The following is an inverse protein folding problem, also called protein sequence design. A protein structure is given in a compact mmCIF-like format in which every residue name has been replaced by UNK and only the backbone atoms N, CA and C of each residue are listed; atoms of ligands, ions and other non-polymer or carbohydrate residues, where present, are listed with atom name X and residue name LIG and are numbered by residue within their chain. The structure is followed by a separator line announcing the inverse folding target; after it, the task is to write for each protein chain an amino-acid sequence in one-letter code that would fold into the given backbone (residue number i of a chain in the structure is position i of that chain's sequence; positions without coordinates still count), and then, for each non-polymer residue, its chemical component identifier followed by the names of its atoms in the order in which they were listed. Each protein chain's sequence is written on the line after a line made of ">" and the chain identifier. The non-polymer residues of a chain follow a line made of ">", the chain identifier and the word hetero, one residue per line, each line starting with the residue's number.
data_IF_684518478930
#
_entry.id   IF_684518478930
#
_cell.length_a   1.000
_cell.length_b   1.000
_cell.length_c   1.000
_cell.angle_alpha   90.00
_cell.angle_beta   90.00
_cell.angle_gamma   90.00
#
_symmetry.space_group_name_H-M   'P 1'
#
loop_
_entity.id
_entity.type
_entity.pdbx_description
1 polymer ?
#
# COMPACT_ATOMS: atom_id res chain seq x y z
N UNK A 1 -18.11 -17.99 12.87
CA UNK A 1 -17.11 -17.48 12.07
C UNK A 1 -15.96 -17.25 13.25
N UNK A 2 -14.59 -18.37 12.67
CA UNK A 2 -13.77 -18.52 13.78
C UNK A 2 -12.94 -17.52 14.08
N UNK A 3 -13.14 -17.17 15.35
CA UNK A 3 -11.93 -15.85 16.28
C UNK A 3 -10.83 -16.63 16.46
N UNK A 4 -9.79 -16.09 16.30
CA UNK A 4 -8.33 -16.42 15.73
C UNK A 4 -7.95 -15.36 17.21
N UNK A 5 -7.53 -16.28 18.42
CA UNK A 5 -6.80 -15.31 19.33
C UNK A 5 -5.49 -14.78 18.79
N UNK A 6 -5.17 -13.72 19.09
CA UNK A 6 -4.01 -12.77 19.06
C UNK A 6 -3.21 -12.28 20.45
N UNK A 7 -1.97 -12.99 20.56
CA UNK A 7 -1.77 -13.37 21.55
C UNK A 7 -0.67 -11.68 22.17
N UNK A 8 -1.07 -10.76 22.68
CA UNK A 8 -0.21 -9.89 23.51
C UNK A 8 0.89 -8.63 23.33
N UNK A 9 1.19 -9.06 21.34
CA UNK A 9 2.63 -8.12 21.40
C UNK A 9 1.94 -7.56 20.69
N UNK A 10 1.61 -7.18 19.84
CA UNK A 10 1.23 -6.55 18.36
C UNK A 10 1.01 -4.77 18.83
N UNK A 11 0.91 -4.65 19.91
CA UNK A 11 0.54 -3.06 20.18
C UNK A 11 1.95 -2.45 20.66
N UNK A 12 2.94 -2.10 19.68
CA UNK A 12 3.87 -1.32 19.31
C UNK A 12 3.97 -0.44 18.18
N UNK A 13 4.10 0.43 17.90
CA UNK A 13 4.63 1.44 16.76
C UNK A 13 3.25 1.66 15.71
N UNK A 14 2.10 2.66 16.04
CA UNK A 14 2.07 3.06 15.00
C UNK A 14 1.87 5.03 15.43
N UNK A 15 2.28 5.56 14.42
CA UNK A 15 2.75 6.82 14.94
C UNK A 15 2.04 8.09 14.09
N UNK A 16 0.87 8.05 13.92
CA UNK A 16 -0.06 9.08 13.59
C UNK A 16 -1.70 8.77 13.99
N UNK A 17 -1.76 8.80 15.84
CA UNK A 17 -2.51 9.52 15.84
C UNK A 17 -2.56 11.08 16.30
N UNK A 18 -3.18 12.03 16.00
CA UNK A 18 -3.11 13.48 16.28
C UNK A 18 -4.05 13.66 17.42
N UNK A 19 -3.79 14.61 18.59
CA UNK A 19 -4.13 15.07 19.96
C UNK A 19 -5.38 15.64 19.01
N UNK A 20 -6.73 15.26 19.85
CA UNK A 20 -7.25 16.08 19.80
C UNK A 20 -7.83 17.52 20.08
N UNK A 21 -8.13 19.23 19.52
CA UNK A 21 -7.61 19.73 20.46
C UNK A 21 -8.44 20.06 21.98
N UNK A 22 -7.76 20.40 22.48
CA UNK A 22 -8.28 20.90 24.04
C UNK A 22 -9.16 21.57 24.18
N UNK A 23 -10.80 21.64 24.56
CA UNK A 23 -11.46 22.56 24.73
C UNK A 23 -13.11 22.71 23.95
N UNK A 24 -14.32 22.17 24.80
CA UNK A 24 -15.25 22.47 24.91
C UNK A 24 -16.21 22.66 23.35
N UNK A 25 -15.39 21.71 22.29
CA UNK A 25 -16.82 21.99 21.24
C UNK A 25 -16.92 20.39 21.19
N UNK A 26 -17.92 19.48 21.32
CA UNK A 26 -17.94 17.98 20.69
C UNK A 26 -17.80 17.98 19.12
N UNK A 27 -16.79 17.36 18.26
CA UNK A 27 -16.11 17.40 17.21
C UNK A 27 -16.87 16.01 16.89
N UNK A 28 -17.80 15.94 15.48
CA UNK A 28 -18.13 15.06 15.00
C UNK A 28 -17.16 14.43 14.41
N UNK A 29 -16.69 13.02 14.72
CA UNK A 29 -15.49 12.46 13.85
C UNK A 29 -16.71 11.35 12.82
N UNK A 30 -16.19 11.52 11.28
CA UNK A 30 -17.15 10.37 10.38
C UNK A 30 -15.69 9.34 10.37
N UNK A 31 -16.30 7.85 10.84
CA UNK A 31 -15.18 7.21 10.78
C UNK A 31 -15.77 5.78 9.97
N UNK A 32 -15.18 5.47 8.89
CA UNK A 32 -15.70 4.41 7.95
C UNK A 32 -14.71 3.06 8.14
N UNK A 33 -14.99 1.96 8.10
CA UNK A 33 -13.92 1.07 8.17
C UNK A 33 -12.82 0.46 9.29
N UNK A 34 -13.72 0.98 10.40
CA UNK A 34 -12.55 0.72 11.43
C UNK A 34 -13.07 -0.71 12.46
N UNK A 35 -11.67 -1.29 13.20
CA UNK A 35 -11.88 -2.41 13.87
C UNK A 35 -11.75 -1.69 15.65
N UNK A 36 -13.21 -2.18 16.21
CA UNK A 36 -13.26 -1.56 17.82
C UNK A 36 -12.76 -2.89 18.26
N UNK A 37 -12.78 -2.90 19.18
CA UNK A 37 -12.46 -4.03 20.45
C UNK A 37 -13.62 -3.93 21.26
N UNK A 38 -13.97 -4.72 22.14
CA UNK A 38 -14.77 -4.69 23.62
C UNK A 38 -15.14 -5.91 24.09
N UNK A 39 -14.36 -5.87 25.66
CA UNK A 39 -14.06 -6.71 26.75
C UNK A 39 -15.77 -7.59 27.02
N UNK A 40 -15.91 -8.39 26.81
CA UNK A 40 -17.19 -8.85 27.23
C UNK A 40 -17.06 -8.86 28.89
N UNK A 41 -18.48 -8.13 29.46
CA UNK A 41 -18.28 -7.68 31.29
C UNK A 41 -18.89 -8.67 31.73
N UNK A 42 -18.90 -9.73 31.59
CA UNK A 42 -19.77 -11.05 32.26
C UNK A 42 -18.45 -11.92 33.16
N UNK A 43 -16.90 -11.30 33.48
CA UNK A 43 -16.28 -12.08 34.04
C UNK A 43 -15.59 -12.90 32.79
N UNK A 44 -15.62 -13.26 31.90
CA UNK A 44 -14.48 -13.49 31.00
C UNK A 44 -13.60 -12.75 30.37
N UNK A 45 -12.30 -13.22 30.44
CA UNK A 45 -10.81 -12.80 29.71
C UNK A 45 -11.32 -12.65 28.23
N UNK A 46 -12.30 -12.42 27.79
CA UNK A 46 -12.07 -12.88 25.91
C UNK A 46 -13.11 -10.94 25.32
N UNK A 47 -11.48 -10.42 24.67
CA UNK A 47 -12.11 -9.63 24.24
C UNK A 47 -12.83 -9.83 22.89
N UNK A 48 -14.16 -9.27 22.72
CA UNK A 48 -14.26 -9.46 21.14
C UNK A 48 -13.82 -8.03 19.90
N UNK A 49 -14.62 -8.46 19.33
CA UNK A 49 -14.16 -6.88 17.81
C UNK A 49 -15.15 -6.77 17.06
N UNK A 50 -15.57 -5.60 16.95
CA UNK A 50 -16.11 -5.37 15.92
C UNK A 50 -15.69 -4.72 14.68
N UNK A 51 -15.88 -5.52 13.65
CA UNK A 51 -15.40 -4.80 12.06
C UNK A 51 -16.30 -4.10 11.52
N UNK A 52 -16.17 -3.08 11.15
CA UNK A 52 -17.01 -1.77 10.36
C UNK A 52 -16.64 -2.15 9.11
N UNK A 53 -15.13 -2.94 8.53
CA UNK A 53 -14.96 -3.24 7.34
C UNK A 53 -15.59 -3.64 6.58
N UNK A 54 -17.02 -4.20 6.79
CA UNK A 54 -17.96 -5.95 6.49
C UNK A 54 -19.46 -4.92 6.11
N UNK A 55 -19.62 -3.38 6.60
CA UNK A 55 -20.97 -3.04 6.56
C UNK A 55 -20.40 -1.39 6.05
N UNK A 56 -20.97 -1.23 4.76
CA UNK A 56 -20.89 0.04 4.08
C UNK A 56 -21.75 1.32 4.71
N UNK A 57 -21.71 1.32 6.17
CA UNK A 57 -22.30 2.57 6.99
C UNK A 57 -21.04 3.46 7.43
N UNK A 58 -21.15 4.61 8.12
CA UNK A 58 -20.73 5.17 8.45
C UNK A 58 -21.25 5.74 9.83
N UNK A 59 -20.01 5.70 10.92
CA UNK A 59 -20.69 6.17 12.12
C UNK A 59 -20.38 7.30 12.41
N UNK A 60 -21.34 8.32 13.26
CA UNK A 60 -21.21 9.31 13.51
C UNK A 60 -20.50 8.84 15.15
N UNK A 61 -19.10 9.83 15.44
CA UNK A 61 -18.91 9.50 17.38
C UNK A 61 -18.62 10.67 17.60
N UNK A 62 -19.17 11.24 18.99
CA UNK A 62 -19.00 13.00 19.58
C UNK A 62 -18.01 12.41 20.42
N UNK A 63 -16.50 13.40 20.22
CA UNK A 63 -15.31 12.77 20.84
C UNK A 63 -15.28 14.32 22.19
N UNK A 64 -15.52 14.05 23.30
CA UNK A 64 -14.61 15.12 24.38
C UNK A 64 -13.85 14.77 25.06
N UNK A 65 -13.01 16.09 24.79
CA UNK A 65 -11.53 15.88 25.68
C UNK A 65 -11.34 17.09 26.87
N UNK A 66 -11.75 16.46 28.00
CA UNK A 66 -11.70 17.41 28.85
C UNK A 66 -10.64 17.12 29.66
N UNK A 67 -9.57 18.34 30.62
CA UNK A 67 -8.40 18.69 30.71
C UNK A 67 -8.46 18.51 32.08
N UNK A 68 -9.52 18.12 32.84
CA UNK A 68 -9.94 18.54 34.26
C UNK A 68 -9.68 17.54 35.50
N UNK A 69 -8.93 16.34 35.32
CA UNK A 69 -8.76 15.33 36.07
C UNK A 69 -7.02 15.72 36.59
N UNK A 70 -6.73 15.77 37.15
CA UNK A 70 -5.49 15.47 38.34
C UNK A 70 -5.62 14.20 38.53
N UNK A 71 -5.43 13.11 38.14
CA UNK A 71 -4.74 12.20 38.12
C UNK A 71 -4.69 11.08 37.17
N UNK A 72 -3.19 10.59 36.51
CA UNK A 72 -2.46 9.93 35.39
C UNK A 72 -3.70 9.70 34.33
N UNK A 73 -3.70 10.55 33.04
CA UNK A 73 -4.18 9.98 32.05
C UNK A 73 -4.47 11.30 31.28
N UNK A 74 -4.26 10.88 30.08
CA UNK A 74 -5.58 11.48 28.83
C UNK A 74 -6.37 10.73 28.48
N UNK A 75 -7.80 11.46 29.10
CA UNK A 75 -8.65 10.26 28.69
C UNK A 75 -9.54 10.79 27.87
N UNK A 76 -10.25 10.05 26.75
CA UNK A 76 -11.30 10.36 25.98
C UNK A 76 -12.00 9.51 26.25
N UNK A 77 -13.74 10.61 26.62
CA UNK A 77 -15.10 9.19 26.53
C UNK A 77 -16.05 9.50 25.04
N UNK A 78 -16.21 8.57 24.98
CA UNK A 78 -16.94 8.22 24.18
C UNK A 78 -18.60 8.15 24.49
N UNK A 79 -19.62 9.08 23.36
CA UNK A 79 -20.93 8.97 23.87
C UNK A 79 -21.59 8.17 22.69
N UNK A 80 -22.19 7.26 23.01
CA UNK A 80 -22.41 5.79 22.33
C UNK A 80 -24.11 5.94 22.18
N UNK A 81 -24.84 6.66 21.07
CA UNK A 81 -26.24 7.05 21.06
C UNK A 81 -26.67 6.35 19.52
N UNK A 82 -27.37 5.06 19.73
CA UNK A 82 -28.50 4.75 20.46
C UNK A 82 -28.11 3.75 21.29
N UNK A 83 -27.21 2.77 22.09
CA UNK A 83 -26.87 2.03 22.62
C UNK A 83 -26.03 1.67 23.70
N UNK A 84 -25.65 2.55 24.47
CA UNK A 84 -24.89 2.98 25.47
C UNK A 84 -25.85 3.35 26.80
N UNK A 85 -25.81 2.79 27.93
CA UNK A 85 -25.99 3.39 29.34
C UNK A 85 -25.42 4.67 29.28
N UNK A 86 -25.74 5.80 30.31
CA UNK A 86 -24.98 6.80 30.04
C UNK A 86 -23.84 7.10 31.39
N UNK A 87 -23.95 6.00 32.12
CA UNK A 87 -22.62 5.81 33.06
C UNK A 87 -21.28 4.65 32.64
N UNK A 88 -21.10 4.77 31.50
CA UNK A 88 -20.17 3.45 31.91
C UNK A 88 -18.06 4.34 31.56
N UNK A 89 -17.47 3.81 32.34
CA UNK A 89 -16.55 3.46 32.51
C UNK A 89 -15.56 3.43 31.50
N UNK A 90 -15.04 4.19 30.50
CA UNK A 90 -14.28 3.73 29.88
C UNK A 90 -13.39 2.40 29.63
N UNK A 91 -13.87 1.59 28.64
CA UNK A 91 -13.22 0.59 28.04
C UNK A 91 -11.80 0.30 27.26
N UNK A 92 -12.21 1.05 26.37
CA UNK A 92 -10.90 1.11 25.44
C UNK A 92 -9.35 2.17 25.46
N UNK A 93 -8.53 0.99 25.63
CA UNK A 93 -7.25 1.59 26.30
C UNK A 93 -6.33 2.34 25.47
N UNK A 94 -6.56 2.14 24.31
CA UNK A 94 -5.92 2.72 22.76
C UNK A 94 -7.18 2.48 21.38
N UNK A 95 -7.25 3.44 21.29
CA UNK A 95 -8.26 3.96 19.68
C UNK A 95 -6.91 3.80 18.88
N UNK A 96 -6.55 2.98 17.69
CA UNK A 96 -5.65 3.15 16.88
C UNK A 96 -6.45 3.85 15.52
N UNK A 97 -6.63 4.93 15.58
CA UNK A 97 -6.73 6.13 14.39
C UNK A 97 -6.37 5.99 13.35
N UNK A 98 -6.64 5.28 12.25
CA UNK A 98 -5.53 5.06 11.20
C UNK A 98 -6.22 6.08 10.18
N UNK A 99 -5.66 7.31 10.18
CA UNK A 99 -5.86 8.49 9.51
C UNK A 99 -5.36 7.71 8.07
N UNK A 100 -7.01 7.50 6.92
CA UNK A 100 -6.94 7.06 5.56
C UNK A 100 -6.38 8.16 4.34
N UNK A 101 -6.25 9.38 5.05
CA UNK A 101 -6.09 10.25 4.14
C UNK A 101 -4.35 10.84 4.11
N UNK A 102 -3.75 9.84 4.59
CA UNK A 102 -2.39 9.65 4.89
C UNK A 102 -1.65 8.98 3.67
N UNK A 103 -1.41 10.02 2.17
CA UNK A 103 -0.65 8.76 1.27
C UNK A 103 0.71 8.65 1.70
N UNK A 104 1.55 7.63 2.09
CA UNK A 104 2.47 7.58 2.04
C UNK A 104 3.03 6.03 1.37
N UNK A 105 3.96 6.23 0.84
CA UNK A 105 5.60 5.46 -0.24
C UNK A 105 6.55 4.96 1.06
N UNK A 106 6.69 3.89 1.23
CA UNK A 106 7.61 3.81 2.78
C UNK A 106 8.64 2.60 2.00
N UNK A 107 10.31 2.90 2.09
CA UNK A 107 10.94 1.97 1.98
C UNK A 107 10.85 0.83 1.68
N UNK A 108 11.86 0.20 0.52
CA UNK A 108 12.02 -1.39 0.83
C UNK A 108 12.48 -1.85 1.67
N UNK A 109 11.37 -2.99 2.13
CA UNK A 109 12.38 -4.31 3.33
C UNK A 109 13.32 -4.55 3.20
N UNK A 110 13.47 -5.11 1.65
CA UNK A 110 14.68 -5.56 1.25
C UNK A 110 15.09 -5.76 0.02
N UNK A 111 15.83 -4.12 0.14
CA UNK A 111 17.03 -3.62 -0.74
C UNK A 111 17.91 -4.63 -1.73
N UNK A 112 18.12 -4.37 -2.93
CA UNK A 112 18.78 -4.56 -3.96
C UNK A 112 20.31 -4.12 -3.67
N UNK A 113 21.11 -4.53 -3.01
CA UNK A 113 22.11 -3.22 -3.02
C UNK A 113 23.01 -3.93 -3.99
N UNK A 114 23.19 -4.19 -5.10
CA UNK A 114 23.78 -4.82 -6.25
C UNK A 114 22.90 -5.46 -7.36
N UNK A 115 22.30 -4.68 -8.35
CA UNK A 115 21.17 -4.65 -9.29
C UNK A 115 22.17 -5.67 -9.92
N UNK A 116 23.41 -5.48 -10.58
CA UNK A 116 23.85 -6.32 -11.60
C UNK A 116 23.86 -7.76 -11.36
N UNK A 117 24.49 -8.22 -10.05
CA UNK A 117 24.18 -9.58 -8.96
C UNK A 117 22.88 -9.85 -9.52
N UNK A 118 22.05 -8.90 -8.95
CA UNK A 118 20.62 -9.42 -8.87
C UNK A 118 19.69 -10.25 -10.28
N UNK A 119 20.42 -9.39 -10.88
CA UNK A 119 19.97 -10.07 -12.34
C UNK A 119 21.23 -10.52 -13.71
N UNK A 120 21.70 -10.83 -12.80
CA UNK A 120 23.26 -11.67 -13.86
C UNK A 120 23.10 -13.05 -14.07
N UNK A 121 22.07 -13.73 -13.62
CA UNK A 121 21.40 -14.95 -14.59
C UNK A 121 20.27 -14.43 -15.58
N UNK A 122 20.10 -13.59 -15.90
CA UNK A 122 19.81 -12.69 -17.26
C UNK A 122 20.25 -12.46 -18.26
N UNK A 123 20.46 -13.32 -19.58
CA UNK A 123 20.82 -13.40 -20.76
C UNK A 123 20.17 -12.20 -21.49
N UNK A 124 20.86 -10.74 -21.28
CA UNK A 124 20.40 -10.07 -22.65
C UNK A 124 20.25 -10.25 -24.16
N UNK A 125 21.11 -11.28 -24.13
CA UNK A 125 20.81 -11.67 -25.77
C UNK A 125 19.84 -12.54 -26.56
N UNK A 126 18.62 -12.72 -24.63
CA UNK A 126 17.12 -13.69 -25.66
C UNK A 126 16.41 -12.64 -25.00
N UNK A 127 15.51 -13.16 -25.67
CA UNK A 127 14.03 -12.86 -25.22
C UNK A 127 13.81 -12.77 -23.64
N UNK A 128 12.53 -12.17 -23.03
CA UNK A 128 12.33 -12.71 -22.07
C UNK A 128 10.77 -12.21 -21.79
N UNK A 129 9.60 -13.05 -20.69
CA UNK A 129 8.59 -12.72 -20.42
C UNK A 129 9.11 -11.61 -19.49
N UNK A 130 8.21 -10.47 -19.97
CA UNK A 130 7.92 -8.78 -18.51
C UNK A 130 6.71 -9.34 -18.19
N UNK A 131 6.18 -9.32 -16.70
CA UNK A 131 5.11 -9.37 -16.09
C UNK A 131 5.50 -7.93 -14.79
N UNK A 132 4.46 -6.98 -15.71
CA UNK A 132 4.13 -5.95 -14.55
C UNK A 132 2.61 -6.33 -13.34
N UNK A 133 2.92 -5.80 -12.40
CA UNK A 133 2.20 -6.10 -11.02
C UNK A 133 2.27 -4.51 -10.34
N UNK A 134 0.81 -4.86 -9.88
CA UNK A 134 0.00 -3.78 -9.21
C UNK A 134 -0.58 -3.98 -8.21
N UNK A 135 -0.31 -3.51 -7.02
CA UNK A 135 -1.17 -3.86 -5.80
C UNK A 135 -1.60 -2.48 -5.20
N UNK A 136 -3.18 -2.23 -5.33
CA UNK A 136 -3.41 -1.53 -5.84
C UNK A 136 -4.04 -1.08 -4.30
N UNK A 137 -4.01 0.11 -3.36
CA UNK A 137 -4.19 0.69 -1.71
C UNK A 137 -5.52 -0.16 -1.43
N UNK A 138 -6.93 -0.30 -2.12
CA UNK A 138 -7.85 -1.35 -2.28
C UNK A 138 -8.33 -2.01 -3.77
N UNK A 139 -8.01 -2.84 -3.77
CA UNK A 139 -8.34 -4.41 -4.67
C UNK A 139 -9.31 -3.60 -5.59
N UNK A 140 -9.23 -3.63 -6.88
CA UNK A 140 -10.48 -3.61 -7.63
C UNK A 140 -10.68 -1.93 -7.61
N UNK A 141 -10.13 -0.67 -7.23
CA UNK A 141 -10.79 0.61 -6.89
C UNK A 141 -9.48 1.42 -7.23
N UNK A 142 -9.74 2.72 -8.06
CA UNK A 142 -9.38 3.81 -7.80
C UNK A 142 -8.92 4.76 -6.55
N UNK A 143 -9.24 4.36 -5.71
CA UNK A 143 -9.34 5.04 -4.03
C UNK A 143 -7.42 4.28 -3.96
N UNK A 144 -7.02 6.16 -3.95
CA UNK A 144 -5.31 6.07 -3.96
C UNK A 144 -4.68 5.79 -2.41
N UNK A 145 -5.30 5.51 -1.84
CA UNK A 145 -4.33 5.60 -0.26
C UNK A 145 -5.56 4.30 1.10
N UNK A 146 -4.62 3.56 1.18
CA UNK A 146 -5.44 2.57 1.98
C UNK A 146 -4.59 2.66 3.64
N UNK A 147 -6.11 2.77 4.82
CA UNK A 147 -4.90 1.61 5.93
C UNK A 147 -3.93 0.88 5.95
N UNK A 148 -3.88 -0.10 5.22
CA UNK A 148 -2.97 -1.67 5.27
C UNK A 148 -2.25 -1.31 4.09
N UNK A 149 -2.47 -1.00 2.98
CA UNK A 149 -1.48 -0.71 1.73
C UNK A 149 -1.15 0.66 1.35
N UNK A 150 -1.57 2.00 2.15
CA UNK A 150 -1.13 2.86 2.10
C UNK A 150 -1.01 3.43 0.58
N UNK A 151 -0.39 3.58 -0.74
CA UNK A 151 -0.32 4.04 -1.95
C UNK A 151 -0.22 3.16 -2.91
N UNK A 152 -0.03 1.37 -2.01
CA UNK A 152 0.08 0.97 -2.80
C UNK A 152 1.07 0.41 -3.55
N UNK A 153 1.51 -0.15 -4.26
CA UNK A 153 2.66 -0.39 -5.12
C UNK A 153 2.78 -0.92 -6.87
N UNK A 154 4.00 -0.56 -8.10
CA UNK A 154 3.64 -1.27 -8.80
C UNK A 154 5.03 -1.51 -9.23
N UNK A 155 5.24 -2.95 -9.71
CA UNK A 155 6.96 -3.87 -9.66
C UNK A 155 6.87 -4.51 -11.02
N UNK A 156 8.03 -5.30 -11.34
CA UNK A 156 8.27 -5.73 -12.69
C UNK A 156 8.61 -6.88 -11.87
N UNK A 157 8.80 -8.27 -12.71
CA UNK A 157 9.31 -9.68 -13.03
C UNK A 157 10.00 -9.75 -14.35
N UNK A 158 11.29 -10.23 -14.96
CA UNK A 158 11.84 -10.71 -15.47
C UNK A 158 12.15 -12.20 -15.57
N UNK A 159 11.32 -13.30 -16.15
CA UNK A 159 11.24 -13.83 -16.24
C UNK A 159 11.86 -14.70 -17.69
N UNK A 160 13.31 -15.49 -17.61
CA UNK A 160 13.74 -16.26 -18.90
C UNK A 160 14.22 -17.49 -18.41
N UNK A 161 14.35 -18.42 -19.34
CA UNK A 161 14.48 -19.72 -19.22
C UNK A 161 14.69 -20.41 -17.61
N UNK A 162 14.11 -19.85 -16.62
CA UNK A 162 13.66 -20.39 -15.50
C UNK A 162 14.52 -19.87 -14.78
N UNK A 163 14.94 -18.61 -15.42
CA UNK A 163 15.34 -17.86 -14.14
C UNK A 163 14.22 -16.21 -14.09
N UNK A 164 14.36 -16.16 -12.80
CA UNK A 164 12.93 -15.42 -12.55
C UNK A 164 13.66 -14.60 -11.47
N UNK A 165 13.44 -12.94 -12.06
CA UNK A 165 13.69 -12.29 -11.26
C UNK A 165 13.02 -10.94 -10.94
N UNK A 166 12.27 -10.48 -9.65
CA UNK A 166 11.04 -9.90 -9.36
C UNK A 166 11.79 -8.67 -8.62
N UNK A 167 10.79 -7.41 -9.21
CA UNK A 167 11.92 -5.72 -7.90
C UNK A 167 11.38 -4.80 -8.76
N UNK A 168 10.97 -3.55 -7.74
CA UNK A 168 10.31 -2.78 -7.78
C UNK A 168 11.25 -1.47 -7.46
N UNK A 169 10.52 -0.57 -7.59
CA UNK A 169 11.40 1.09 -7.48
C UNK A 169 10.90 1.95 -6.74
N UNK A 170 11.69 2.12 -5.50
CA UNK A 170 11.02 2.71 -4.22
C UNK A 170 11.97 3.96 -3.59
N UNK A 171 10.87 5.02 -3.13
CA UNK A 171 12.04 5.52 -1.63
C UNK A 171 13.06 5.24 -1.04
N UNK A 172 13.94 5.53 -1.09
CA UNK A 172 15.23 5.56 0.11
C UNK A 172 14.91 6.49 1.88
N UNK A 173 13.47 5.79 2.30
CA UNK A 173 12.87 6.82 3.12
C UNK A 173 11.10 6.56 3.03
N UNK A 174 10.55 7.22 3.32
CA UNK A 174 9.47 7.99 3.52
C UNK A 174 8.61 8.98 2.27
N UNK A 175 8.20 8.43 1.33
CA UNK A 175 7.36 10.03 0.62
C UNK A 175 6.25 10.27 1.01
N UNK A 176 5.99 11.75 0.80
CA UNK A 176 4.41 11.81 0.99
C UNK A 176 4.38 12.96 0.26
N UNK A 177 2.83 13.72 -0.15
CA UNK A 177 2.55 14.33 -0.83
C UNK A 177 3.44 15.67 -0.59
N UNK A 178 3.67 16.27 1.07
CA UNK A 178 4.15 17.40 0.84
C UNK A 178 5.91 16.96 1.40
N UNK A 179 6.22 16.19 1.53
CA UNK A 179 7.68 15.27 1.08
C UNK A 179 7.91 14.81 0.55
N UNK A 180 7.59 14.80 -0.73
CA UNK A 180 7.99 13.69 -2.46
C UNK A 180 8.71 13.53 -2.60
N UNK A 181 10.01 14.14 -2.13
CA UNK A 181 11.38 13.73 -3.05
C UNK A 181 12.09 12.82 -2.11
N UNK A 182 12.93 11.96 -2.31
CA UNK A 182 13.66 11.13 -1.43
C UNK A 182 14.66 10.35 -2.71
N UNK A 183 15.88 9.96 -2.12
CA UNK A 183 16.73 9.27 -2.81
C UNK A 183 16.13 7.77 -2.90
N UNK A 184 16.53 7.25 -4.11
CA UNK A 184 15.55 5.99 -4.84
C UNK A 184 16.38 4.56 -4.19
N UNK A 185 15.74 3.83 -4.33
CA UNK A 185 16.02 2.00 -4.01
C UNK A 185 15.43 1.28 -4.98
N UNK A 186 16.07 0.06 -5.20
CA UNK A 186 15.58 -0.75 -5.95
C UNK A 186 15.23 -2.06 -4.99
N UNK A 187 13.91 -2.46 -4.44
CA UNK A 187 13.96 -3.77 -3.92
C UNK A 187 13.37 -4.95 -4.46
N UNK A 188 13.71 -6.18 -3.54
CA UNK A 188 12.75 -7.21 -4.11
C UNK A 188 11.65 -7.68 -4.36
N UNK A 189 10.89 -7.59 -4.67
CA UNK A 189 9.52 -7.90 -4.56
C UNK A 189 9.32 -9.44 -5.14
N UNK A 190 9.61 -10.47 -4.94
CA UNK A 190 9.63 -11.37 -4.68
C UNK A 190 8.36 -12.11 -3.73
N UNK A 191 7.76 -12.83 -3.55
CA UNK A 191 6.24 -13.59 -2.91
C UNK A 191 5.47 -12.56 -2.58
N UNK A 192 5.53 -11.07 -3.34
CA UNK A 192 4.57 -9.60 -2.91
C UNK A 192 3.00 -9.63 -3.35
N UNK A 193 2.04 -9.84 -2.84
CA UNK A 193 0.87 -9.64 -3.25
C UNK A 193 0.63 -8.51 -4.98
N UNK A 194 -0.48 -8.78 -5.21
CA UNK A 194 -0.74 -8.46 -6.33
C UNK A 194 -2.39 -7.84 -7.07
N UNK A 195 -2.81 -7.19 -7.03
CA UNK A 195 -4.42 -7.22 -7.42
C UNK A 195 -4.58 -7.69 -9.21
N UNK A 196 -4.17 -6.66 -9.84
CA UNK A 196 -3.49 -6.75 -11.07
C UNK A 196 -1.71 -6.99 -12.04
N UNK A 197 -1.82 -7.95 -13.05
CA UNK A 197 -1.02 -7.70 -13.69
C UNK A 197 -1.33 -8.33 -15.11
N UNK A 198 -0.16 -7.29 -15.86
CA UNK A 198 0.20 -7.90 -17.49
C UNK A 198 1.49 -7.96 -17.72
N UNK A 199 1.15 -9.94 -18.70
CA UNK A 199 2.48 -10.21 -19.04
C UNK A 199 2.43 -10.19 -20.56
N UNK A 200 3.87 -10.02 -20.86
CA UNK A 200 4.35 -9.90 -22.59
C UNK A 200 5.47 -10.31 -22.74
N UNK A 201 5.80 -10.62 -24.23
CA UNK A 201 6.96 -11.38 -24.26
C UNK A 201 7.98 -9.73 -25.09
N UNK A 202 9.24 -9.79 -24.72
CA UNK A 202 9.76 -8.64 -25.28
C UNK A 202 11.42 -9.57 -26.12
N UNK A 203 11.64 -8.84 -27.14
CA UNK A 203 12.79 -9.41 -27.99
C UNK A 203 14.15 -9.00 -26.92
N UNK A 204 14.99 -9.52 -27.74
CA UNK A 204 16.41 -9.65 -27.01
C UNK A 204 17.11 -7.59 -26.67
N UNK A 205 16.88 -7.05 -27.72
CA UNK A 205 16.96 -5.65 -27.84
C UNK A 205 16.26 -4.50 -26.91
N UNK A 206 14.40 -4.95 -26.63
CA UNK A 206 13.66 -4.28 -25.30
C UNK A 206 14.48 -5.19 -23.91
N UNK A 207 14.79 -6.44 -24.00
CA UNK A 207 15.04 -7.26 -22.88
C UNK A 207 16.49 -5.85 -22.38
N UNK A 208 17.31 -5.50 -23.38
CA UNK A 208 19.17 -4.63 -22.95
C UNK A 208 17.79 -3.49 -22.93
N UNK A 209 17.19 -2.97 -23.13
CA UNK A 209 16.85 -1.35 -22.61
C UNK A 209 16.14 -1.79 -21.29
N UNK A 210 15.13 -2.45 -21.27
CA UNK A 210 14.37 -2.82 -20.00
C UNK A 210 15.69 -2.93 -19.08
N UNK A 211 16.55 -3.66 -19.02
CA UNK A 211 17.76 -4.04 -18.13
C UNK A 211 19.26 -2.73 -17.90
N UNK A 212 19.22 -1.71 -19.04
CA UNK A 212 19.74 -0.68 -18.66
C UNK A 212 18.96 0.35 -18.11
N UNK A 213 17.36 0.51 -18.75
CA UNK A 213 16.75 1.33 -17.82
C UNK A 213 16.64 1.04 -16.22
N UNK A 214 17.09 -0.28 -16.05
CA UNK A 214 16.64 -0.69 -14.49
C UNK A 214 18.34 -0.53 -13.96
N UNK A 215 19.18 -0.53 -14.44
CA UNK A 215 20.57 -0.39 -13.92
C UNK A 215 20.92 0.90 -13.93
N UNK A 216 20.33 1.96 -14.41
CA UNK A 216 20.37 3.51 -14.67
C UNK A 216 19.04 4.10 -14.14
N UNK A 217 18.40 3.37 -13.09
CA UNK A 217 17.53 3.67 -12.35
C UNK A 217 17.56 5.15 -12.06
N UNK A 218 16.49 6.33 -12.12
CA UNK A 218 16.16 7.69 -11.27
C UNK A 218 16.77 7.68 -9.65
N UNK A 219 18.04 8.22 -9.78
CA UNK A 219 18.74 8.26 -8.43
C UNK A 219 17.56 8.99 -7.27
N UNK A 220 16.55 9.61 -8.05
CA UNK A 220 15.36 10.31 -7.41
C UNK A 220 14.26 9.63 -7.44
N UNK A 221 13.25 9.48 -6.41
CA UNK A 221 12.09 9.02 -5.96
C UNK A 221 11.60 10.38 -5.62
N UNK A 222 10.51 10.65 -6.50
CA UNK A 222 9.45 11.71 -5.93
C UNK A 222 7.95 11.02 -6.60
N UNK A 223 7.54 11.47 -5.25
CA UNK A 223 5.18 10.90 -5.40
C UNK A 223 5.06 11.28 -6.49
N UNK A 224 5.15 12.90 -6.68
CA UNK A 224 4.18 13.54 -7.53
C UNK A 224 4.69 13.41 -8.66
N UNK A 225 6.12 13.00 -9.25
CA UNK A 225 6.82 13.55 -10.76
C UNK A 225 7.28 12.20 -11.31
N UNK A 226 7.60 11.33 -10.16
CA UNK A 226 8.57 9.81 -10.91
C UNK A 226 8.32 8.75 -9.42
N UNK A 227 7.75 7.91 -9.75
CA UNK A 227 7.56 6.86 -8.43
C UNK A 227 7.36 5.40 -9.22
N UNK A 228 7.12 4.68 -8.39
CA UNK A 228 6.36 3.26 -8.68
C UNK A 228 6.19 3.02 -9.50
N UNK A 229 5.14 3.40 -10.23
CA UNK A 229 3.85 3.39 -11.34
C UNK A 229 4.97 4.22 -12.27
N UNK A 230 5.46 4.89 -12.62
CA UNK A 230 5.91 5.46 -13.49
C UNK A 230 7.23 4.91 -13.82
N UNK A 231 8.08 4.19 -12.97
CA UNK A 231 8.96 3.06 -13.53
C UNK A 231 8.43 2.20 -14.08
N UNK A 232 7.09 1.34 -13.88
CA UNK A 232 6.50 0.55 -14.33
C UNK A 232 5.96 0.67 -15.63
N UNK A 233 5.41 2.18 -15.80
CA UNK A 233 4.81 2.14 -17.11
C UNK A 233 5.23 2.60 -18.33
N UNK A 234 7.25 3.26 -18.15
CA UNK A 234 8.04 3.61 -18.74
C UNK A 234 8.99 1.97 -19.26
N UNK A 235 8.78 0.68 -17.97
CA UNK A 235 9.14 -0.66 -19.15
C UNK A 235 8.17 -0.98 -19.74
N UNK A 236 6.76 -0.63 -19.68
CA UNK A 236 5.83 -1.33 -20.45
C UNK A 236 5.89 -0.19 -21.72
N UNK A 237 5.95 0.76 -21.83
CA UNK A 237 6.11 1.88 -23.07
C UNK A 237 7.27 1.22 -23.78
N UNK A 238 8.25 0.85 -23.10
CA UNK A 238 9.68 0.29 -23.83
C UNK A 238 9.24 -1.21 -25.09
N UNK A 239 8.29 -1.86 -24.15
CA UNK A 239 7.66 -3.27 -25.16
C UNK A 239 6.82 -2.27 -26.08
N UNK A 240 6.68 -1.21 -26.16
CA UNK A 240 5.84 -0.59 -27.08
C UNK A 240 3.78 -0.79 -26.74
N UNK A 241 3.99 -0.44 -25.28
CA UNK A 241 2.43 -1.13 -24.95
C UNK A 241 1.96 0.12 -24.88
N UNK A 242 2.55 1.66 -24.89
CA UNK A 242 1.71 2.77 -24.88
C UNK A 242 0.98 3.13 -23.66
N UNK A 243 1.11 2.93 -22.61
CA UNK A 243 0.49 2.78 -21.16
C UNK A 243 0.88 4.09 -21.23
N UNK A 244 -0.37 5.46 -20.71
CA UNK A 244 -0.94 6.47 -20.47
C UNK A 244 -0.18 6.70 -18.30
N UNK A 245 0.22 7.87 -18.73
CA UNK A 245 0.66 8.43 -17.36
C UNK A 245 -1.04 8.18 -16.89
N UNK A 246 -1.02 7.25 -14.97
CA UNK A 246 -2.39 7.19 -14.28
C UNK A 246 -2.25 8.17 -13.79
N UNK A 247 -2.57 9.61 -13.64
CA UNK A 247 -2.17 10.44 -12.99
C UNK A 247 -3.32 10.92 -11.93
N UNK A 248 -3.18 10.86 -10.64
CA UNK A 248 -4.60 11.25 -9.82
C UNK A 248 -4.01 12.33 -9.03
N UNK A 249 -4.62 13.58 -8.27
CA UNK A 249 -4.50 14.09 -7.75
C UNK A 249 -4.28 13.43 -6.21
N UNK A 250 -3.49 14.08 -4.83
CA UNK A 250 -3.72 12.96 -3.85
C UNK A 250 -4.50 14.41 -3.33
N UNK A 251 -5.07 13.92 -2.06
CA UNK A 251 -6.10 14.10 -1.18
C UNK A 251 -6.13 15.57 -0.38
N UNK A 252 -4.82 16.01 -0.62
CA UNK A 252 -4.46 17.74 -0.24
C UNK A 252 -3.69 18.53 -1.02
N UNK A 253 -2.40 18.05 -1.81
CA UNK A 253 -1.49 18.70 -2.15
C UNK A 253 -0.75 17.75 -3.06
N UNK A 254 -0.55 18.05 -4.61
CA UNK A 254 0.30 17.52 -5.48
C UNK A 254 -0.82 16.13 -5.93
N UNK A 255 -0.16 15.34 -6.98
CA UNK A 255 -0.36 14.29 -8.04
C UNK A 255 0.33 13.95 -8.51
N UNK A 256 0.51 12.74 -8.65
CA UNK A 256 1.11 11.91 -9.69
C UNK A 256 0.86 10.35 -10.58
N UNK A 257 1.31 9.74 -11.07
CA UNK A 257 0.90 8.31 -11.60
C UNK A 257 0.58 7.70 -10.29
N UNK A 258 -0.24 6.33 -9.78
CA UNK A 258 -0.43 5.88 -8.74
C UNK A 258 -1.12 4.19 -9.50
N UNK A 259 -0.49 3.10 -8.73
CA UNK A 259 -1.45 2.42 -8.40
C UNK A 259 -2.33 1.45 -8.54
N UNK A 260 -3.36 2.60 -7.38
CA UNK A 260 -4.99 2.29 -8.06
C UNK A 260 -5.69 3.22 -9.41
N UNK A 261 -5.37 3.85 -9.82
CA UNK A 261 -5.23 4.37 -11.15
C UNK A 261 -5.06 3.29 -12.18
N UNK A 262 -3.89 3.12 -11.75
CA UNK A 262 -3.16 1.67 -13.03
C UNK A 262 -3.71 1.02 -13.08
N UNK A 263 -3.85 0.15 -11.57
CA UNK A 263 -4.61 -0.84 -11.71
C UNK A 263 -5.79 -1.30 -12.47
N UNK A 264 -6.53 -0.30 -12.53
CA UNK A 264 -8.08 0.31 -13.57
C UNK A 264 -7.95 0.56 -14.10
N UNK A 265 -6.91 1.21 -15.08
CA UNK A 265 -6.45 1.57 -16.94
C UNK A 265 -6.39 -0.26 -16.90
N UNK A 266 -5.34 -0.61 -16.14
CA UNK A 266 -4.94 -2.17 -16.94
C UNK A 266 -6.74 -3.14 -16.87
N UNK A 267 -7.22 -3.12 -15.72
CA UNK A 267 -8.90 -3.46 -15.41
C UNK A 267 -9.60 -3.28 -17.04
N UNK A 268 -9.81 -1.99 -17.05
CA UNK A 268 -10.69 -1.62 -17.96
C UNK A 268 -10.25 -1.08 -19.52
N UNK A 269 -9.41 -0.84 -19.34
CA UNK A 269 -9.11 0.01 -20.66
C UNK A 269 -7.59 -0.54 -21.71
N UNK A 270 -7.06 -1.23 -20.94
CA UNK A 270 -6.01 -1.91 -21.76
C UNK A 270 -6.31 -3.35 -22.46
N UNK A 271 -6.76 -2.75 -23.70
CA UNK A 271 -7.03 -3.85 -24.60
C UNK A 271 -6.20 -4.19 -25.49
N UNK A 272 -5.20 -5.13 -25.21
CA UNK A 272 -4.12 -5.49 -26.52
C UNK A 272 -3.91 -7.52 -26.50
N UNK A 273 -3.86 -7.70 -27.62
CA UNK A 273 -4.03 -9.06 -27.97
C UNK A 273 -2.70 -9.81 -27.68
N UNK A 274 -1.43 -9.08 -27.48
CA UNK A 274 -0.38 -9.25 -27.29
C UNK A 274 0.13 -9.08 -25.82
N UNK A 275 -0.55 -9.22 -24.72
CA UNK A 275 -0.63 -9.08 -22.99
C UNK A 275 -1.66 -10.21 -22.91
N UNK A 276 -1.07 -10.82 -21.91
CA UNK A 276 -1.69 -12.11 -20.87
C UNK A 276 -2.30 -10.92 -19.64
N UNK A 277 -3.65 -10.75 -19.85
CA UNK A 277 -3.64 -10.10 -18.16
C UNK A 277 -4.29 -11.19 -16.79
N UNK A 278 -3.90 -10.78 -15.69
CA UNK A 278 -4.82 -11.01 -14.86
C UNK A 278 -5.29 -9.99 -14.20
N UNK A 279 -6.90 -10.11 -13.71
CA UNK A 279 -7.31 -9.29 -12.84
C UNK A 279 -7.92 -9.97 -11.76
N UNK A 280 -7.86 -11.43 -11.31
CA UNK A 280 -7.90 -11.78 -10.13
C UNK A 280 -7.38 -11.61 -8.73
N UNK A 281 -5.80 -11.23 -9.12
CA UNK A 281 -4.91 -10.86 -8.33
C UNK A 281 -4.03 -12.05 -7.74
N UNK A 282 -2.86 -12.18 -7.06
CA UNK A 282 -1.78 -13.35 -6.62
C UNK A 282 -1.05 -13.20 -6.14
N UNK A 283 -0.35 -13.86 -6.10
CA UNK A 283 1.19 -13.61 -5.25
C UNK A 283 1.99 -13.50 -6.68
N UNK A 284 3.63 -12.46 -6.47
CA UNK A 284 4.48 -12.82 -7.42
C UNK A 284 5.30 -13.89 -6.95
N UNK A 285 6.36 -14.53 -8.78
CA UNK A 285 7.17 -15.28 -8.18
C UNK A 285 8.30 -15.35 -7.49
N UNK A 286 8.77 -16.17 -6.29
CA UNK A 286 9.92 -15.98 -6.18
C UNK A 286 11.11 -15.71 -6.86
N UNK A 287 12.11 -15.49 -6.79
CA UNK A 287 13.02 -14.93 -7.10
C UNK A 287 13.89 -16.67 -7.49
N UNK A 288 14.29 -16.79 -8.56
CA UNK A 288 15.31 -18.04 -9.06
C UNK A 288 16.08 -17.63 -10.03
N UNK A 289 17.38 -18.17 -9.62
CA UNK A 289 19.03 -18.13 -10.42
C UNK A 289 19.52 -19.37 -10.70
N UNK A 290 18.95 -19.84 -11.71
CA UNK A 290 19.67 -21.11 -12.02
C UNK A 290 20.96 -20.85 -12.75
N UNK A 291 21.42 -20.03 -13.33
CA UNK A 291 22.56 -19.48 -14.40
C UNK A 291 23.02 -20.69 -15.32
N UNK A 292 21.97 -21.13 -15.40
CA UNK A 292 21.99 -22.33 -16.52
C UNK A 292 22.60 -22.13 -18.10
#
# INVERSE_FOLDING_TARGET
>A
MLVKEITGSQITNNISAKEAPIGQVLIPIFVEHYTDWYQNLNGGNTYFYLVSTKYSGTTVEYVYVNTGFQLYGTYHEHFDDPHGPPNHPDNHPDEIILDPSSITVVETLKPILDLNDFLKCINKNIGATITIYVDQPFANSDVIASPLDKAGHSFISINQNGNVSTFGFYPNGHATPYSPTQSSAIGDDSGHSYDVSISFNVAPSVLQNIMEYSYNYNPIYDLNSYNCTDFAIEIGNMAGLSLPDCYQPWINDGGGSNPATFGQYIRNNLNNNSIVKNITGGTSPINIKNCL
#
